data_IF_913479306070
#
_entry.id   IF_913479306070
#
_cell.length_a   1.000
_cell.length_b   1.000
_cell.length_c   1.000
_cell.angle_alpha   90.00
_cell.angle_beta   90.00
_cell.angle_gamma   90.00
#
_symmetry.space_group_name_H-M   'P 1'
#
loop_
_entity.id
_entity.type
_entity.pdbx_description
1 polymer ?
#
# COMPACT_ATOMS: atom_id res chain seq x y z
N UNK A 1 9.89 -1.58 21.34
CA UNK A 1 10.48 -1.03 20.26
C UNK A 1 9.83 -0.20 19.32
N UNK A 2 8.59 0.08 19.49
CA UNK A 2 7.59 -0.39 18.41
C UNK A 2 7.06 1.39 18.73
N UNK A 3 7.26 1.88 17.09
CA UNK A 3 6.52 3.16 16.63
C UNK A 3 7.67 4.09 15.80
N UNK A 4 8.62 3.49 14.61
CA UNK A 4 9.61 4.13 13.79
C UNK A 4 9.01 3.55 12.74
N UNK A 5 8.45 2.35 11.88
CA UNK A 5 8.06 2.06 10.82
C UNK A 5 7.14 2.83 9.96
N UNK A 6 5.96 3.38 10.94
CA UNK A 6 5.06 4.51 9.77
C UNK A 6 5.01 5.60 9.55
N UNK A 7 5.87 5.94 9.70
CA UNK A 7 6.40 7.64 8.84
C UNK A 7 6.67 7.09 7.76
N UNK A 8 5.32 6.65 6.44
CA UNK A 8 5.18 7.02 5.25
C UNK A 8 5.44 8.67 4.81
N UNK A 9 6.52 8.98 4.15
CA UNK A 9 6.99 9.57 3.02
C UNK A 9 6.84 11.05 3.71
N UNK A 10 7.70 11.29 4.69
CA UNK A 10 8.54 12.85 4.38
C UNK A 10 10.31 12.85 3.84
N UNK A 11 10.25 13.30 3.32
CA UNK A 11 11.57 12.95 2.47
C UNK A 11 11.46 14.24 1.60
N UNK A 12 13.08 15.53 2.65
CA UNK A 12 12.99 16.75 1.71
C UNK A 12 14.51 15.73 0.80
N UNK A 13 14.44 16.33 -0.30
CA UNK A 13 15.67 16.88 -1.28
C UNK A 13 16.53 15.96 -1.20
N UNK A 14 16.62 14.87 -2.37
CA UNK A 14 17.90 14.38 -2.91
C UNK A 14 17.44 13.57 -4.68
N UNK A 15 18.41 14.15 -5.45
CA UNK A 15 18.47 13.75 -7.03
C UNK A 15 17.13 12.37 -7.33
N UNK A 16 16.26 13.35 -8.52
CA UNK A 16 15.26 12.71 -8.86
C UNK A 16 15.12 11.28 -9.26
N UNK A 17 15.58 10.66 -9.47
CA UNK A 17 15.82 9.34 -10.16
C UNK A 17 16.33 8.62 -9.32
N UNK A 18 17.19 8.45 -8.12
CA UNK A 18 17.43 7.51 -7.50
C UNK A 18 16.57 7.44 -6.36
N UNK A 19 16.05 8.77 -6.28
CA UNK A 19 14.67 9.12 -5.36
C UNK A 19 13.85 7.76 -5.54
N UNK A 20 12.83 8.00 -7.37
CA UNK A 20 11.66 7.24 -7.45
C UNK A 20 12.42 5.82 -7.52
N UNK A 21 13.48 5.41 -7.67
CA UNK A 21 13.69 3.61 -7.53
C UNK A 21 13.73 3.39 -5.85
N UNK A 22 14.23 4.56 -5.41
CA UNK A 22 14.37 4.12 -3.56
C UNK A 22 12.90 3.93 -3.03
N UNK A 23 12.04 5.10 -3.78
CA UNK A 23 10.99 4.83 -3.18
C UNK A 23 9.83 3.41 -3.66
N UNK A 24 10.21 2.90 -4.97
CA UNK A 24 9.58 1.80 -5.43
C UNK A 24 10.09 0.70 -4.47
N UNK A 25 11.18 0.57 -4.23
CA UNK A 25 11.58 -0.26 -2.96
C UNK A 25 11.03 -0.47 -1.84
N UNK A 26 11.07 1.23 -1.02
CA UNK A 26 10.26 0.66 0.08
C UNK A 26 9.41 0.40 -0.05
N UNK A 27 8.73 0.96 -1.15
CA UNK A 27 7.19 0.64 -1.33
C UNK A 27 6.66 -1.17 -1.12
N UNK A 28 7.86 -1.73 -2.02
CA UNK A 28 7.39 -3.06 -2.11
C UNK A 28 8.13 -3.36 -0.88
N UNK A 29 8.55 -3.23 -0.07
CA UNK A 29 9.35 -3.60 1.06
C UNK A 29 8.04 -3.66 2.30
N UNK A 30 7.16 -2.50 2.38
CA UNK A 30 6.51 -2.21 3.00
C UNK A 30 5.44 -3.25 2.93
N UNK A 31 4.68 -3.29 1.47
CA UNK A 31 3.86 -3.87 1.32
C UNK A 31 3.71 -5.43 1.61
N UNK A 32 5.47 -6.21 1.13
CA UNK A 32 6.02 -7.79 1.81
C UNK A 32 5.31 -7.57 3.13
N UNK A 33 6.23 -6.80 3.89
CA UNK A 33 6.42 -6.67 5.32
C UNK A 33 4.65 -7.00 5.93
N UNK A 34 3.68 -6.19 5.65
CA UNK A 34 2.53 -5.87 5.71
C UNK A 34 1.61 -7.20 5.51
N UNK A 35 1.87 -7.73 4.21
CA UNK A 35 1.28 -8.71 4.03
C UNK A 35 1.49 -10.00 4.82
N UNK A 36 2.52 -10.13 5.42
CA UNK A 36 3.44 -11.58 6.06
C UNK A 36 2.90 -11.14 7.30
N UNK A 37 2.70 -9.57 8.06
CA UNK A 37 2.09 -9.51 9.85
C UNK A 37 0.42 -10.04 9.33
N UNK A 38 -0.26 -9.47 8.24
CA UNK A 38 -1.61 -10.00 8.21
C UNK A 38 -2.18 -11.29 7.98
N UNK A 39 -0.74 -12.31 7.61
CA UNK A 39 -0.86 -13.39 7.13
C UNK A 39 -0.61 -14.32 8.76
N UNK A 40 -0.01 -13.70 9.31
CA UNK A 40 0.72 -13.93 10.92
C UNK A 40 -0.31 -14.07 11.57
N UNK A 41 -1.09 -12.86 11.36
CA UNK A 41 -2.79 -12.32 11.99
C UNK A 41 -3.58 -13.66 12.05
N UNK A 42 -3.61 -14.23 11.08
CA UNK A 42 -4.82 -15.28 10.21
C UNK A 42 -5.67 -14.81 9.32
N UNK A 43 -5.28 -13.30 8.78
CA UNK A 43 -6.26 -13.08 7.88
C UNK A 43 -6.09 -13.19 6.54
N UNK A 44 -7.28 -13.85 6.10
CA UNK A 44 -7.50 -13.66 4.44
C UNK A 44 -7.06 -12.45 3.31
N UNK A 45 -6.15 -12.52 2.83
CA UNK A 45 -5.93 -11.46 2.13
C UNK A 45 -6.55 -12.11 0.13
N UNK A 46 -7.22 -11.36 -0.29
CA UNK A 46 -8.06 -11.57 -1.62
C UNK A 46 -7.22 -10.63 -2.68
N UNK A 47 -7.18 -11.26 -3.53
CA UNK A 47 -6.58 -10.80 -5.17
C UNK A 47 -7.94 -9.93 -5.54
N UNK A 48 -8.16 -8.54 -5.67
CA UNK A 48 -9.00 -7.58 -6.26
C UNK A 48 -7.95 -6.78 -7.53
N UNK A 49 -7.51 -7.08 -8.86
CA UNK A 49 -6.91 -5.92 -9.65
C UNK A 49 -7.81 -5.03 -9.67
N UNK A 50 -7.22 -3.94 -10.15
CA UNK A 50 -7.26 -2.68 -10.01
C UNK A 50 -8.03 -2.73 -12.27
N UNK A 51 -9.44 -2.04 -11.88
CA UNK A 51 -10.04 -1.41 -13.20
C UNK A 51 -9.35 -0.18 -13.85
N UNK A 52 -9.64 -0.50 -15.21
CA UNK A 52 -9.07 1.09 -15.57
C UNK A 52 -10.10 2.25 -15.26
N UNK A 53 -9.26 3.21 -15.19
CA UNK A 53 -9.98 4.63 -14.73
C UNK A 53 -10.21 4.61 -13.25
N UNK A 54 -9.86 3.35 -12.35
CA UNK A 54 -10.11 3.80 -10.60
C UNK A 54 -8.81 4.56 -10.40
N UNK A 55 -9.75 4.95 -8.82
CA UNK A 55 -9.04 6.41 -8.66
C UNK A 55 -8.27 5.72 -7.56
N UNK A 56 -7.27 6.17 -7.04
CA UNK A 56 -6.59 5.90 -5.37
C UNK A 56 -7.48 5.88 -4.24
N UNK A 57 -7.21 4.99 -3.59
CA UNK A 57 -7.56 4.87 -2.32
C UNK A 57 -7.22 5.32 -1.08
N UNK A 58 -7.88 6.05 -0.47
CA UNK A 58 -7.18 7.05 1.17
C UNK A 58 -8.13 6.63 1.91
N UNK A 59 -7.59 6.62 3.14
CA UNK A 59 -8.08 5.75 4.45
C UNK A 59 -9.44 7.40 4.93
N UNK A 60 -10.24 6.54 5.24
CA UNK A 60 -11.61 7.61 5.32
C UNK A 60 -11.26 8.29 6.97
N UNK A 61 -10.30 7.64 7.54
CA UNK A 61 -9.99 8.22 9.55
C UNK A 61 -8.83 9.36 8.89
N UNK A 62 -8.22 9.40 8.21
CA UNK A 62 -6.93 9.94 8.31
C UNK A 62 -6.30 10.63 6.84
N UNK A 63 -7.07 10.71 5.99
CA UNK A 63 -6.63 10.71 4.59
C UNK A 63 -5.23 10.42 3.78
N UNK A 64 -5.02 9.49 4.51
CA UNK A 64 -3.59 9.11 4.00
C UNK A 64 -4.02 8.21 3.14
N UNK A 65 -3.06 8.05 1.68
CA UNK A 65 -2.84 7.21 0.43
C UNK A 65 -3.01 5.79 1.02
N UNK A 66 -3.85 4.70 0.65
CA UNK A 66 -3.88 3.42 1.09
C UNK A 66 -3.42 2.62 -0.57
N UNK A 67 -2.12 2.03 -1.03
CA UNK A 67 -1.72 1.44 -1.76
C UNK A 67 -1.13 0.20 -1.45
N UNK A 68 -2.35 -0.83 -2.66
CA UNK A 68 -1.89 -2.20 -2.91
C UNK A 68 -2.91 -2.81 -1.77
N UNK A 69 -2.88 -2.91 -0.77
CA UNK A 69 -3.28 -3.36 0.77
C UNK A 69 -4.21 -2.90 0.99
N UNK A 70 -5.96 -2.92 0.93
CA UNK A 70 -6.66 -1.87 1.00
C UNK A 70 -7.35 -3.22 2.48
N UNK A 71 -7.68 -2.36 3.50
CA UNK A 71 -8.31 -2.81 4.71
C UNK A 71 -9.72 -2.09 4.47
N UNK A 72 -10.75 -3.07 4.39
CA UNK A 72 -11.81 -2.72 3.88
C UNK A 72 -12.79 -3.22 5.25
N UNK A 73 -13.80 -1.95 5.69
CA UNK A 73 -14.86 -2.25 6.61
C UNK A 73 -15.70 -2.07 5.90
N UNK A 74 -17.48 -2.69 6.79
CA UNK A 74 -18.49 -2.47 6.41
C UNK A 74 -19.26 -1.31 7.11
N UNK A 75 -19.46 -0.41 7.32
CA UNK A 75 -20.38 0.61 8.39
C UNK A 75 -21.72 0.29 7.49
N UNK A 76 -22.84 0.69 8.62
CA UNK A 76 -24.08 0.49 8.62
C UNK A 76 -24.62 -1.03 8.11
N UNK A 77 -25.09 -1.83 9.16
CA UNK A 77 -26.22 -2.42 8.10
C UNK A 77 -27.36 -2.34 7.26
N UNK A 78 -27.57 -0.91 7.33
CA UNK A 78 -28.84 -0.39 6.36
C UNK A 78 -28.06 -0.27 4.75
N UNK A 79 -27.15 0.08 4.38
CA UNK A 79 -26.23 0.27 3.36
C UNK A 79 -24.83 -0.31 3.08
N UNK A 80 -24.75 -0.74 2.51
CA UNK A 80 -23.29 -1.73 2.04
C UNK A 80 -22.48 -0.79 1.88
N UNK A 81 -22.34 0.12 2.44
CA UNK A 81 -20.90 1.30 2.30
C UNK A 81 -19.75 0.94 1.75
N UNK A 82 -18.92 0.31 1.66
CA UNK A 82 -17.33 -0.40 2.25
C UNK A 82 -16.78 0.63 2.13
N UNK A 83 -15.66 1.30 3.13
CA UNK A 83 -14.78 1.87 3.48
C UNK A 83 -13.62 1.46 3.47
N UNK A 84 -12.57 2.28 2.98
CA UNK A 84 -10.93 1.67 3.32
C UNK A 84 -10.67 2.42 4.30
N UNK A 85 -9.58 1.55 5.14
CA UNK A 85 -8.89 2.16 6.41
C UNK A 85 -7.15 1.62 5.72
N UNK A 86 -6.57 2.62 6.98
CA UNK A 86 -4.78 2.15 6.67
C UNK A 86 -4.85 0.99 7.79
N UNK A 87 -3.51 0.57 7.70
CA UNK A 87 -3.24 -0.26 8.85
C UNK A 87 -3.50 0.05 10.32
N UNK A 88 -2.73 1.46 10.83
CA UNK A 88 -2.78 2.26 12.21
C UNK A 88 -4.14 2.83 12.29
N UNK A 89 -5.36 2.98 11.50
CA UNK A 89 -6.51 3.14 11.57
C UNK A 89 -7.35 1.95 11.75
N UNK A 90 -7.17 0.76 10.88
CA UNK A 90 -8.06 -0.30 11.34
C UNK A 90 -7.86 -0.87 12.51
N UNK A 91 -6.05 -1.11 12.77
CA UNK A 91 -5.56 -1.80 14.47
C UNK A 91 -6.05 -0.96 15.46
N UNK A 92 -6.27 0.45 15.17
CA UNK A 92 -6.85 1.51 16.68
C UNK A 92 -8.39 0.86 16.34
N UNK A 93 -9.05 0.63 15.25
CA UNK A 93 -10.38 0.81 15.64
C UNK A 93 -10.37 -1.16 16.56
N UNK A 94 -9.50 -2.02 15.66
CA UNK A 94 -9.83 -3.56 16.09
C UNK A 94 -8.51 -3.91 16.05
N UNK A 95 -7.76 -4.55 17.13
CA UNK A 95 -6.44 -4.86 17.41
C UNK A 95 -6.53 -6.16 16.58
N UNK A 96 -7.50 -6.80 16.82
CA UNK A 96 -7.55 -8.28 15.91
C UNK A 96 -7.65 -8.07 14.59
N UNK A 97 -7.73 -7.09 13.70
CA UNK A 97 -8.64 -6.84 12.86
C UNK A 97 -9.91 -7.20 11.94
N UNK A 98 -10.86 -7.53 13.37
CA UNK A 98 -12.43 -8.24 13.53
C UNK A 98 -13.42 -7.33 12.10
N UNK A 99 -13.92 -8.34 11.55
CA UNK A 99 -14.74 -7.96 10.83
C UNK A 99 -13.87 -7.12 9.47
N UNK A 100 -12.61 -6.83 9.43
CA UNK A 100 -12.08 -6.55 8.38
C UNK A 100 -11.55 -7.03 7.31
N UNK A 101 -12.00 -6.74 5.78
CA UNK A 101 -11.49 -7.58 4.90
C UNK A 101 -10.07 -6.96 4.51
N UNK A 102 -9.47 -8.00 4.13
CA UNK A 102 -8.07 -7.16 2.84
C UNK A 102 -7.94 -7.22 1.48
N UNK A 103 -8.05 -6.58 0.74
CA UNK A 103 -7.70 -6.55 -0.61
C UNK A 103 -6.17 -6.47 -1.15
N UNK A 104 -5.78 -7.14 -1.96
CA UNK A 104 -4.47 -7.33 -2.52
C UNK A 104 -4.29 -6.86 -3.85
N UNK A 105 -4.09 -5.36 -4.29
CA UNK A 105 -3.92 -4.81 -5.69
C UNK A 105 -3.44 -5.59 -6.82
N UNK A 106 -1.85 -5.44 -6.57
CA UNK A 106 -1.05 -6.15 -7.01
C UNK A 106 -0.24 -6.82 -6.52
N UNK A 107 0.14 -8.13 -7.40
CA UNK A 107 1.02 -9.21 -6.78
C UNK A 107 2.79 -8.94 -7.28
N UNK A 108 2.95 -9.41 -5.30
CA UNK A 108 4.61 -8.84 -5.22
C UNK A 108 5.86 -9.08 -6.43
N UNK A 109 4.59 -9.96 -6.82
CA UNK A 109 5.98 -10.73 -8.31
C UNK A 109 5.68 -9.63 -9.39
N UNK A 110 4.69 -9.14 -9.92
CA UNK A 110 4.25 -7.83 -10.61
C UNK A 110 5.05 -6.45 -10.25
N UNK A 111 4.97 -6.46 -8.83
CA UNK A 111 5.84 -5.06 -8.46
C UNK A 111 6.89 -5.40 -8.55
N UNK A 112 7.46 -5.97 -8.25
CA UNK A 112 9.07 -6.13 -8.42
C UNK A 112 10.10 -6.57 -10.06
N UNK A 113 9.17 -7.04 -10.71
CA UNK A 113 9.17 -6.89 -12.42
C UNK A 113 9.17 -5.64 -12.40
N UNK A 114 8.48 -4.54 -12.07
CA UNK A 114 8.01 -3.05 -12.56
C UNK A 114 9.52 -2.82 -12.19
N UNK A 115 9.87 -2.60 -10.89
CA UNK A 115 10.86 -2.56 -10.01
C UNK A 115 12.54 -2.66 -10.88
N UNK A 116 12.39 -3.69 -10.82
CA UNK A 116 13.76 -4.77 -11.91
C UNK A 116 13.87 -3.67 -13.62
N UNK A 117 12.57 -3.51 -14.31
CA UNK A 117 12.63 -3.10 -15.41
C UNK A 117 12.78 -1.19 -15.30
N UNK A 118 12.41 -0.42 -14.05
CA UNK A 118 12.69 0.55 -14.04
C UNK A 118 14.08 1.12 -14.03
N UNK A 119 15.07 1.63 -15.23
CA UNK A 119 16.12 1.75 -15.20
C UNK A 119 16.07 3.26 -16.05
N UNK A 120 17.28 3.85 -15.76
CA UNK A 120 17.28 5.43 -16.32
C UNK A 120 17.81 5.28 -17.39
N UNK A 121 16.57 6.39 -18.22
CA UNK A 121 16.48 6.62 -19.52
C UNK A 121 18.08 7.13 -19.97
N UNK A 122 18.97 6.63 -20.87
CA UNK A 122 20.31 7.11 -21.07
C UNK A 122 20.07 8.41 -21.59
N UNK A 123 20.80 9.18 -21.05
CA UNK A 123 20.60 10.65 -21.79
C UNK A 123 21.20 10.69 -23.36
N UNK A 124 20.16 11.30 -24.11
CA UNK A 124 20.62 11.43 -25.38
C UNK A 124 21.71 12.55 -25.81
N UNK A 125 22.95 11.70 -26.14
CA UNK A 125 23.83 11.96 -26.87
C UNK A 125 24.27 12.93 -27.82
N UNK A 126 23.63 14.50 -27.52
CA UNK A 126 23.63 15.01 -28.44
C UNK A 126 25.28 14.78 -29.30
N UNK A 127 25.09 14.72 -31.00
CA UNK A 127 25.92 14.83 -32.17
C UNK A 127 26.44 16.03 -31.97
#
# INVERSE_FOLDING_TARGET
>A
MKSESLRVFTFPTIRSSISLRHCLMQSIKHIQMLREQLLAAGKKISYQSRVKDEPAYYCNDCDLEVYDLLLVTSENSTKKSYVVHCEDCARAKSPSLGGVVVLEQYRIEELTKIYDAFTLAPSPVSK
#
